data_IF_601702995701
#
_entry.id   IF_601702995701
#
_cell.length_a   1.000
_cell.length_b   1.000
_cell.length_c   1.000
_cell.angle_alpha   90.00
_cell.angle_beta   90.00
_cell.angle_gamma   90.00
#
_symmetry.space_group_name_H-M   'P 1'
#
loop_
_entity.id
_entity.type
_entity.pdbx_description
1 polymer ?
#
# COMPACT_ATOMS: atom_id res chain seq x y z
N UNK A 1 -71.71 -12.95 41.80
CA UNK A 1 -71.83 -11.48 42.34
C UNK A 1 -70.76 -11.88 43.90
N UNK A 2 -70.32 -11.24 44.13
CA UNK A 2 -69.26 -10.64 43.07
C UNK A 2 -67.61 -9.70 44.01
N UNK A 3 -66.71 -9.71 43.71
CA UNK A 3 -65.87 -10.08 42.51
C UNK A 3 -64.33 -10.03 42.73
N UNK A 4 -63.48 -10.03 41.68
CA UNK A 4 -62.09 -9.08 41.60
C UNK A 4 -60.68 -9.47 42.46
N UNK A 5 -59.64 -10.06 42.38
CA UNK A 5 -58.03 -10.27 42.29
C UNK A 5 -57.88 -9.42 43.70
N UNK A 6 -56.74 -9.61 44.27
CA UNK A 6 -55.59 -9.08 43.95
C UNK A 6 -54.57 -9.46 42.86
N UNK A 7 -53.58 -8.45 43.04
CA UNK A 7 -52.10 -8.88 42.06
C UNK A 7 -50.96 -8.26 42.91
N UNK A 8 -49.65 -9.27 42.89
CA UNK A 8 -48.17 -9.19 43.19
C UNK A 8 -48.17 -9.60 44.85
N UNK A 9 -47.06 -10.73 45.17
CA UNK A 9 -46.31 -10.81 46.26
C UNK A 9 -44.88 -10.92 45.63
N UNK A 10 -44.08 -10.35 46.27
CA UNK A 10 -42.66 -10.50 46.13
C UNK A 10 -41.70 -11.88 47.26
N UNK A 11 -41.02 -12.95 46.83
CA UNK A 11 -40.35 -13.53 47.41
C UNK A 11 -39.07 -13.84 46.45
N UNK A 12 -37.93 -12.85 46.44
CA UNK A 12 -36.58 -13.15 47.93
C UNK A 12 -35.26 -14.44 47.01
N UNK A 13 -34.45 -13.96 47.27
CA UNK A 13 -33.50 -14.86 46.34
C UNK A 13 -33.15 -15.81 47.32
N UNK A 14 -32.99 -17.06 46.77
CA UNK A 14 -31.86 -17.84 47.61
C UNK A 14 -30.94 -18.45 46.36
N UNK A 15 -29.38 -17.87 46.55
CA UNK A 15 -28.34 -18.29 45.07
C UNK A 15 -28.17 -20.11 45.48
N UNK A 16 -28.29 -20.40 44.75
CA UNK A 16 -27.49 -22.49 44.41
C UNK A 16 -26.93 -22.04 43.50
N UNK A 17 -25.68 -22.72 43.26
CA UNK A 17 -24.80 -22.91 42.03
C UNK A 17 -24.70 -24.23 41.78
N UNK A 18 -25.69 -24.67 40.25
CA UNK A 18 -25.46 -25.95 40.49
C UNK A 18 -25.31 -25.72 38.54
N UNK A 19 -24.64 -26.47 38.23
CA UNK A 19 -23.97 -26.25 36.67
C UNK A 19 -25.15 -26.92 35.53
N UNK A 20 -25.66 -25.52 35.01
CA UNK A 20 -26.12 -25.94 33.67
C UNK A 20 -25.35 -26.53 32.52
N UNK A 21 -25.34 -27.59 32.13
CA UNK A 21 -24.78 -28.38 31.18
C UNK A 21 -25.82 -28.30 30.06
N UNK A 22 -25.52 -27.29 29.52
CA UNK A 22 -26.14 -27.20 27.98
C UNK A 22 -25.95 -28.31 27.44
N UNK A 23 -26.63 -29.26 27.15
CA UNK A 23 -26.69 -29.59 25.83
C UNK A 23 -27.13 -29.37 24.72
N UNK A 24 -25.76 -28.71 23.93
CA UNK A 24 -26.23 -28.15 22.82
C UNK A 24 -26.73 -29.31 21.70
N UNK A 25 -27.99 -29.45 21.33
CA UNK A 25 -27.97 -30.17 20.05
C UNK A 25 -27.67 -29.69 19.26
N UNK A 26 -26.88 -31.15 19.05
CA UNK A 26 -26.06 -30.95 17.79
C UNK A 26 -26.96 -32.06 16.46
N UNK A 27 -27.95 -30.80 16.39
CA UNK A 27 -28.91 -31.25 15.31
C UNK A 27 -27.91 -30.80 14.33
N UNK A 28 -28.10 -31.90 13.22
CA UNK A 28 -27.21 -31.94 11.56
C UNK A 28 -26.77 -30.31 11.20
N UNK A 29 -25.46 -30.24 10.66
CA UNK A 29 -24.93 -29.32 10.45
C UNK A 29 -24.66 -29.99 9.00
N UNK A 30 -25.95 -29.89 8.16
CA UNK A 30 -26.19 -30.47 6.68
C UNK A 30 -24.83 -30.23 6.47
N UNK A 31 -24.13 -31.03 5.27
CA UNK A 31 -22.75 -31.08 4.80
C UNK A 31 -23.55 -29.44 3.87
N UNK A 32 -22.37 -28.53 3.56
CA UNK A 32 -22.30 -27.56 2.36
C UNK A 32 -22.10 -28.11 0.62
N UNK A 33 -22.91 -28.44 0.58
CA UNK A 33 -23.91 -29.07 -0.59
C UNK A 33 -23.15 -27.70 -1.43
N UNK A 34 -21.78 -28.28 -2.31
CA UNK A 34 -21.62 -27.02 -3.25
C UNK A 34 -22.14 -26.93 -5.00
N UNK A 35 -23.58 -26.03 -5.17
CA UNK A 35 -24.12 -25.99 -5.74
C UNK A 35 -24.18 -26.79 -7.38
N UNK A 36 -25.22 -27.71 -7.64
CA UNK A 36 -25.10 -28.73 -9.09
C UNK A 36 -25.03 -27.78 -10.12
N UNK A 37 -23.85 -27.68 -11.00
CA UNK A 37 -23.43 -26.72 -11.81
C UNK A 37 -24.03 -27.71 -13.11
N UNK A 38 -24.46 -26.60 -14.41
CA UNK A 38 -24.83 -27.61 -15.56
C UNK A 38 -24.35 -26.19 -16.62
N UNK A 39 -23.97 -26.98 -17.71
CA UNK A 39 -23.66 -26.51 -18.91
C UNK A 39 -24.63 -25.78 -20.15
N UNK A 40 -25.05 -24.58 -19.95
CA UNK A 40 -26.15 -24.19 -20.85
C UNK A 40 -24.93 -23.59 -22.25
N UNK A 41 -25.68 -23.69 -23.45
CA UNK A 41 -25.71 -23.58 -24.68
C UNK A 41 -26.05 -22.45 -25.13
N UNK A 42 -26.02 -20.84 -24.93
CA UNK A 42 -26.97 -20.17 -25.75
C UNK A 42 -26.33 -20.20 -27.14
N UNK A 43 -27.91 -19.84 -28.15
CA UNK A 43 -27.90 -19.92 -29.54
C UNK A 43 -28.81 -18.54 -29.96
N UNK A 44 -28.07 -17.64 -30.22
CA UNK A 44 -28.91 -16.16 -30.59
C UNK A 44 -28.75 -16.20 -32.11
N UNK A 45 -29.97 -15.42 -32.75
CA UNK A 45 -30.06 -15.77 -34.30
C UNK A 45 -31.11 -14.78 -34.27
N UNK A 46 -30.64 -14.36 -35.70
CA UNK A 46 -32.13 -13.78 -36.57
C UNK A 46 -33.50 -14.39 -36.86
N UNK A 47 -34.62 -13.55 -36.31
CA UNK A 47 -35.96 -14.03 -36.79
C UNK A 47 -36.39 -14.48 -37.92
N UNK A 48 -36.23 -13.33 -38.85
CA UNK A 48 -36.22 -13.83 -40.29
C UNK A 48 -35.69 -14.63 -41.49
N UNK A 49 -34.01 -14.63 -41.15
CA UNK A 49 -33.39 -15.39 -41.97
C UNK A 49 -33.04 -16.18 -41.17
N UNK A 50 -32.82 -17.25 -40.01
CA UNK A 50 -32.33 -17.87 -39.38
C UNK A 50 -30.46 -17.43 -39.20
N UNK A 51 -30.48 -16.32 -39.26
CA UNK A 51 -28.96 -16.22 -39.60
C UNK A 51 -28.46 -15.98 -37.60
N UNK A 52 -27.28 -16.52 -37.86
CA UNK A 52 -26.18 -16.18 -36.76
C UNK A 52 -26.14 -15.08 -35.92
N UNK A 53 -26.09 -14.60 -35.05
CA UNK A 53 -26.01 -13.51 -34.32
C UNK A 53 -24.68 -13.54 -33.17
N UNK A 54 -23.54 -13.06 -34.03
CA UNK A 54 -22.33 -12.78 -33.53
C UNK A 54 -22.43 -11.45 -32.60
N UNK A 55 -21.59 -11.30 -31.57
CA UNK A 55 -21.80 -10.29 -30.82
C UNK A 55 -23.21 -9.49 -29.51
N UNK A 56 -23.78 -10.63 -29.90
CA UNK A 56 -25.16 -10.57 -29.07
C UNK A 56 -24.67 -10.63 -27.63
N UNK A 57 -25.10 -9.95 -26.76
CA UNK A 57 -24.83 -9.85 -25.05
C UNK A 57 -25.73 -10.69 -24.30
N UNK A 58 -25.26 -11.66 -23.58
CA UNK A 58 -26.40 -12.50 -22.70
C UNK A 58 -26.19 -11.68 -21.37
N UNK A 59 -27.03 -10.79 -20.43
CA UNK A 59 -27.03 -10.96 -19.04
C UNK A 59 -28.06 -11.82 -18.57
N UNK A 60 -27.58 -12.64 -17.68
CA UNK A 60 -28.65 -13.30 -16.41
C UNK A 60 -28.70 -12.45 -15.09
N UNK A 61 -30.22 -12.92 -14.71
CA UNK A 61 -30.65 -12.44 -13.60
C UNK A 61 -29.62 -14.12 -12.34
N UNK A 62 -29.57 -13.35 -11.35
CA UNK A 62 -29.27 -14.08 -10.40
C UNK A 62 -28.08 -15.71 -10.28
N UNK A 63 -27.43 -14.71 -11.83
CA UNK A 63 -25.98 -15.13 -12.29
C UNK A 63 -25.51 -13.81 -12.58
N UNK A 64 -24.84 -13.31 -12.05
CA UNK A 64 -24.01 -11.89 -12.35
C UNK A 64 -23.25 -11.81 -13.68
N UNK A 65 -23.03 -12.81 -14.47
CA UNK A 65 -22.53 -12.81 -15.69
C UNK A 65 -23.02 -12.50 -17.19
N UNK A 66 -21.58 -11.68 -17.78
CA UNK A 66 -22.30 -11.22 -19.05
C UNK A 66 -21.78 -12.30 -19.91
N UNK A 67 -21.99 -12.54 -20.96
CA UNK A 67 -21.81 -13.81 -21.64
C UNK A 67 -22.19 -12.81 -22.76
N UNK A 68 -21.27 -13.07 -24.23
CA UNK A 68 -21.44 -12.50 -25.29
C UNK A 68 -21.14 -13.59 -26.31
N UNK A 69 -22.18 -13.42 -27.56
CA UNK A 69 -21.82 -14.93 -28.80
C UNK A 69 -20.52 -14.75 -29.59
N UNK A 70 -19.95 -16.19 -29.68
CA UNK A 70 -18.71 -16.26 -30.79
C UNK A 70 -19.29 -16.06 -32.29
N UNK A 71 -18.30 -16.39 -33.15
CA UNK A 71 -18.74 -16.05 -34.34
C UNK A 71 -19.57 -17.25 -35.30
N UNK A 72 -19.64 -18.34 -34.30
CA UNK A 72 -20.89 -18.70 -34.56
C UNK A 72 -22.62 -19.08 -33.80
N UNK A 73 -22.28 -17.35 -33.88
CA UNK A 73 -23.67 -17.39 -32.77
C UNK A 73 -23.92 -17.73 -31.23
N UNK A 74 -23.12 -18.39 -30.72
CA UNK A 74 -23.35 -19.48 -29.51
C UNK A 74 -22.38 -18.98 -28.46
N UNK A 75 -22.71 -18.78 -27.45
CA UNK A 75 -22.55 -18.31 -26.10
C UNK A 75 -22.01 -19.65 -24.85
N UNK A 76 -21.60 -20.82 -24.59
CA UNK A 76 -21.77 -21.58 -23.32
C UNK A 76 -21.37 -21.34 -22.05
N UNK A 77 -21.68 -21.59 -20.74
CA UNK A 77 -21.57 -21.15 -19.88
C UNK A 77 -21.90 -22.00 -18.38
N UNK A 78 -21.13 -21.68 -17.19
CA UNK A 78 -22.00 -23.17 -16.60
C UNK A 78 -22.28 -22.35 -14.90
N UNK A 79 -23.23 -22.92 -14.90
CA UNK A 79 -24.38 -22.25 -13.99
C UNK A 79 -24.77 -23.02 -13.19
N UNK A 80 -25.21 -22.87 -11.92
CA UNK A 80 -26.01 -23.18 -11.19
C UNK A 80 -27.33 -24.16 -11.42
N UNK A 81 -28.18 -25.24 -10.73
CA UNK A 81 -29.42 -25.60 -11.03
C UNK A 81 -30.19 -24.60 -10.55
N UNK A 82 -31.28 -24.16 -11.55
CA UNK A 82 -32.17 -22.89 -10.77
C UNK A 82 -33.18 -22.38 -12.18
N UNK A 83 -33.34 -21.50 -11.52
CA UNK A 83 -34.54 -20.65 -12.44
C UNK A 83 -33.59 -18.98 -12.86
N UNK A 84 -34.06 -18.83 -14.02
CA UNK A 84 -33.10 -17.63 -14.27
C UNK A 84 -33.83 -17.09 -15.50
N UNK A 85 -33.82 -15.77 -15.11
CA UNK A 85 -34.20 -14.74 -16.29
C UNK A 85 -33.21 -14.27 -17.23
N UNK A 86 -33.51 -14.08 -18.11
CA UNK A 86 -32.35 -13.39 -18.91
C UNK A 86 -32.55 -11.74 -20.07
N UNK A 87 -31.53 -11.30 -20.65
CA UNK A 87 -32.08 -10.24 -21.37
C UNK A 87 -30.92 -10.40 -22.33
N UNK A 88 -31.26 -10.31 -23.50
CA UNK A 88 -30.73 -10.27 -24.66
C UNK A 88 -30.46 -9.25 -25.53
N UNK A 89 -29.02 -8.10 -25.77
CA UNK A 89 -29.02 -7.27 -26.42
C UNK A 89 -28.16 -7.34 -27.47
N UNK A 90 -28.63 -6.68 -28.31
CA UNK A 90 -27.79 -7.11 -29.43
C UNK A 90 -27.73 -5.43 -30.59
N UNK A 91 -27.06 -4.74 -30.91
CA UNK A 91 -27.91 -3.59 -31.38
C UNK A 91 -28.30 -3.54 -33.02
N UNK A 92 -29.17 -2.80 -33.64
CA UNK A 92 -29.82 -3.33 -34.75
C UNK A 92 -31.05 -4.27 -34.46
N UNK A 93 -31.24 -4.68 -32.91
CA UNK A 93 -32.54 -5.93 -33.16
C UNK A 93 -32.92 -5.37 -31.53
N UNK A 94 -34.55 -5.44 -31.25
CA UNK A 94 -35.26 -5.57 -30.64
C UNK A 94 -34.21 -6.00 -29.56
N UNK A 95 -34.39 -5.88 -28.44
CA UNK A 95 -33.94 -6.37 -26.87
C UNK A 95 -35.12 -7.74 -26.47
N UNK A 96 -34.15 -8.64 -26.16
CA UNK A 96 -35.20 -9.54 -26.19
C UNK A 96 -35.45 -10.44 -24.63
N UNK A 97 -36.10 -10.16 -23.89
CA UNK A 97 -36.24 -10.90 -22.27
C UNK A 97 -37.12 -12.34 -22.39
N UNK A 98 -36.75 -13.16 -21.21
CA UNK A 98 -37.02 -14.36 -21.15
C UNK A 98 -36.54 -14.64 -20.05
N UNK A 99 -36.50 -16.17 -20.21
CA UNK A 99 -36.50 -16.79 -18.75
C UNK A 99 -36.28 -18.56 -19.48
N UNK A 100 -35.61 -19.62 -18.37
CA UNK A 100 -35.21 -20.82 -18.55
C UNK A 100 -35.06 -20.92 -16.84
N UNK A 101 -35.49 -22.90 -16.54
CA UNK A 101 -34.42 -23.59 -15.93
C UNK A 101 -33.65 -24.12 -16.39
N UNK A 102 -32.49 -24.33 -15.09
CA UNK A 102 -31.24 -24.93 -15.74
C UNK A 102 -31.72 -25.77 -14.76
N UNK A 103 -31.61 -27.38 -15.20
CA UNK A 103 -31.87 -28.51 -14.44
C UNK A 103 -30.64 -29.39 -15.41
N UNK A 104 -29.83 -29.36 -16.26
CA UNK A 104 -29.28 -30.42 -16.88
C UNK A 104 -28.19 -29.66 -18.21
N UNK A 105 -27.44 -30.18 -18.41
CA UNK A 105 -26.97 -29.48 -19.59
C UNK A 105 -27.41 -29.34 -20.85
N UNK A 106 -27.93 -28.58 -21.83
CA UNK A 106 -28.80 -28.40 -22.57
C UNK A 106 -28.61 -26.98 -23.54
N UNK A 107 -29.47 -26.25 -24.67
CA UNK A 107 -28.87 -25.45 -25.28
C UNK A 107 -30.78 -24.25 -25.15
N UNK A 108 -29.92 -23.10 -25.10
CA UNK A 108 -31.19 -21.63 -24.91
C UNK A 108 -31.37 -20.99 -26.50
N UNK A 109 -32.35 -21.04 -27.06
CA UNK A 109 -32.59 -20.59 -28.30
C UNK A 109 -33.29 -19.68 -28.27
N UNK A 110 -32.64 -18.39 -28.57
CA UNK A 110 -32.88 -17.20 -28.68
C UNK A 110 -33.40 -16.29 -29.68
N UNK A 111 -34.21 -16.33 -30.43
CA UNK A 111 -34.59 -15.23 -31.31
C UNK A 111 -34.54 -13.71 -31.58
N UNK A 112 -33.90 -13.08 -32.27
CA UNK A 112 -34.04 -11.52 -31.84
C UNK A 112 -34.59 -10.96 -33.26
N UNK A 113 -35.30 -9.85 -33.39
CA UNK A 113 -36.21 -9.37 -34.99
C UNK A 113 -35.19 -8.26 -34.70
N UNK A 114 -34.65 -7.70 -36.09
CA UNK A 114 -34.07 -6.61 -36.47
C UNK A 114 -35.30 -5.30 -36.37
N UNK A 115 -34.07 -4.43 -35.94
CA UNK A 115 -35.26 -3.15 -35.55
C UNK A 115 -35.40 -2.16 -37.20
N UNK A 116 -36.18 -2.77 -38.01
CA UNK A 116 -35.87 -2.09 -39.49
C UNK A 116 -35.96 -0.47 -39.30
N UNK A 117 -35.66 -0.18 -40.81
CA UNK A 117 -35.56 1.59 -41.11
C UNK A 117 -36.19 2.70 -40.02
N UNK A 118 -35.74 2.76 -38.84
CA UNK A 118 -36.23 3.67 -37.89
C UNK A 118 -35.30 3.87 -37.49
N UNK A 119 -33.83 5.40 -36.87
CA UNK A 119 -33.97 5.96 -36.11
C UNK A 119 -31.89 5.64 -36.01
N UNK A 120 -31.42 6.85 -36.28
CA UNK A 120 -30.08 7.02 -35.74
C UNK A 120 -29.99 7.23 -34.58
N UNK A 121 -30.69 6.53 -33.59
CA UNK A 121 -30.88 6.41 -32.23
C UNK A 121 -29.96 5.74 -31.47
N UNK A 122 -29.96 3.82 -32.37
CA UNK A 122 -29.55 3.04 -31.65
C UNK A 122 -27.78 3.37 -31.33
N UNK A 123 -27.75 3.71 -30.08
CA UNK A 123 -26.41 3.95 -29.64
C UNK A 123 -25.47 2.87 -29.63
N UNK A 124 -24.18 2.90 -30.02
CA UNK A 124 -22.96 1.87 -29.92
C UNK A 124 -22.73 1.85 -28.40
N UNK A 125 -22.70 -0.09 -27.58
CA UNK A 125 -22.46 0.03 -26.83
C UNK A 125 -21.06 -0.93 -26.62
N UNK A 126 -19.85 -0.29 -25.78
CA UNK A 126 -19.10 -1.29 -25.85
C UNK A 126 -18.40 -2.09 -24.11
N UNK A 127 -18.33 -3.15 -24.24
CA UNK A 127 -17.98 -4.17 -23.21
C UNK A 127 -16.68 -4.16 -23.19
N UNK A 128 -15.73 -3.57 -21.98
CA UNK A 128 -14.15 -4.00 -21.83
C UNK A 128 -14.10 -4.62 -21.09
N UNK A 129 -13.92 -5.87 -20.82
CA UNK A 129 -13.32 -6.88 -20.18
C UNK A 129 -11.86 -6.64 -19.50
N UNK A 130 -11.14 -6.39 -18.50
CA UNK A 130 -9.83 -6.10 -17.98
C UNK A 130 -9.17 -7.70 -17.05
N UNK A 131 -8.63 -7.99 -18.15
CA UNK A 131 -7.85 -9.22 -16.95
C UNK A 131 -6.12 -9.35 -17.49
N UNK A 132 -5.50 -9.85 -16.63
CA UNK A 132 -4.00 -10.05 -16.14
C UNK A 132 -3.28 -10.87 -17.24
N UNK A 133 -2.52 -10.08 -18.23
CA UNK A 133 -1.71 -11.25 -19.11
C UNK A 133 -1.21 -12.33 -18.13
N UNK A 134 -1.27 -13.28 -18.91
CA UNK A 134 -0.63 -14.61 -18.22
C UNK A 134 -1.58 -15.58 -17.83
N UNK A 135 -2.03 -15.19 -16.56
CA UNK A 135 -2.86 -15.65 -15.70
C UNK A 135 -4.33 -15.62 -15.74
N UNK A 136 -4.79 -14.94 -16.94
CA UNK A 136 -6.00 -14.74 -17.40
C UNK A 136 -7.04 -14.39 -16.39
N UNK A 137 -6.62 -13.76 -14.67
CA UNK A 137 -7.39 -13.15 -13.83
C UNK A 137 -8.09 -12.04 -13.77
N UNK A 138 -9.22 -12.06 -13.73
CA UNK A 138 -9.85 -10.62 -14.11
C UNK A 138 -9.50 -9.46 -12.77
N UNK A 139 -9.45 -8.07 -13.38
CA UNK A 139 -9.06 -6.85 -12.54
C UNK A 139 -10.07 -5.82 -12.34
N UNK A 140 -10.84 -6.59 -10.85
CA UNK A 140 -11.82 -5.21 -10.46
C UNK A 140 -10.82 -3.85 -10.32
N UNK A 141 -11.23 -2.82 -10.25
CA UNK A 141 -11.18 -1.71 -9.97
C UNK A 141 -10.35 -1.10 -10.99
N UNK A 142 -10.49 -1.38 -12.10
CA UNK A 142 -9.08 -0.66 -13.40
C UNK A 142 -10.04 0.09 -13.57
N UNK A 143 -9.25 1.48 -13.55
CA UNK A 143 -10.07 2.49 -14.26
C UNK A 143 -9.99 2.64 -15.85
N UNK A 144 -10.91 2.59 -16.36
CA UNK A 144 -11.46 3.01 -17.48
C UNK A 144 -11.80 3.40 -18.16
N UNK A 145 -10.77 4.13 -19.13
CA UNK A 145 -11.66 5.90 -19.98
C UNK A 145 -11.28 6.00 -20.98
N UNK A 146 -11.98 6.62 -21.68
CA UNK A 146 -12.53 6.71 -23.43
C UNK A 146 -11.87 8.74 -23.16
N UNK A 147 -11.14 8.86 -24.84
CA UNK A 147 -11.22 9.86 -25.01
C UNK A 147 -12.12 10.57 -25.04
N UNK A 148 -12.53 12.07 -24.79
CA UNK A 148 -13.29 12.87 -24.13
C UNK A 148 -13.96 12.70 -22.87
N UNK A 149 -13.66 11.98 -21.53
CA UNK A 149 -13.35 12.25 -20.23
C UNK A 149 -14.49 11.59 -19.55
N UNK A 150 -14.83 10.08 -20.41
CA UNK A 150 -15.92 9.69 -19.66
C UNK A 150 -14.81 8.05 -19.04
N UNK A 151 -15.02 8.28 -17.34
CA UNK A 151 -13.67 7.44 -17.27
C UNK A 151 -15.25 6.46 -16.22
N UNK A 152 -14.88 5.03 -15.71
CA UNK A 152 -15.45 4.03 -15.23
C UNK A 152 -14.80 3.13 -14.85
N UNK A 153 -15.10 2.42 -13.37
CA UNK A 153 -14.23 0.82 -12.77
C UNK A 153 -14.25 -0.35 -13.80
N UNK A 154 -13.83 -1.10 -13.25
CA UNK A 154 -13.96 -2.52 -13.86
C UNK A 154 -14.97 -3.13 -12.49
N UNK A 155 -15.86 -3.74 -12.86
CA UNK A 155 -16.85 -4.79 -11.86
C UNK A 155 -15.84 -5.87 -10.89
N UNK A 156 -15.94 -6.54 -10.23
CA UNK A 156 -15.73 -7.89 -9.82
C UNK A 156 -15.28 -9.21 -10.60
N UNK A 157 -15.84 -8.53 -12.01
CA UNK A 157 -15.73 -9.98 -13.03
C UNK A 157 -14.58 -8.87 -13.90
N UNK A 158 -14.02 -8.31 -13.66
CA UNK A 158 -13.62 -6.95 -14.54
C UNK A 158 -13.99 -6.44 -15.47
N UNK A 159 -15.32 -6.50 -15.64
CA UNK A 159 -16.15 -5.69 -16.80
C UNK A 159 -16.29 -4.32 -16.42
N UNK A 160 -16.58 -3.46 -17.71
CA UNK A 160 -16.69 -2.30 -17.71
C UNK A 160 -17.77 -2.11 -18.67
N UNK A 161 -18.81 -1.25 -18.60
CA UNK A 161 -19.73 -0.97 -19.80
C UNK A 161 -19.83 0.39 -20.49
N UNK A 162 -20.06 1.37 -21.84
CA UNK A 162 -20.03 2.34 -21.91
C UNK A 162 -20.72 2.14 -22.91
N UNK A 163 -22.24 3.04 -22.93
CA UNK A 163 -23.13 2.93 -23.82
C UNK A 163 -22.96 4.52 -24.70
N UNK A 164 -23.69 4.88 -25.44
CA UNK A 164 -24.04 6.58 -26.06
C UNK A 164 -22.60 6.27 -26.71
N UNK A 165 -22.15 5.38 -27.54
CA UNK A 165 -20.95 5.86 -28.06
C UNK A 165 -21.48 6.54 -29.35
N UNK A 166 -20.26 6.82 -30.27
CA UNK A 166 -20.33 7.96 -31.42
C UNK A 166 -19.65 7.72 -32.39
N UNK A 167 -19.33 7.21 -33.18
CA UNK A 167 -18.02 7.05 -34.15
C UNK A 167 -17.19 5.74 -34.53
N UNK A 168 -16.72 5.79 -35.04
CA UNK A 168 -16.22 4.71 -35.29
C UNK A 168 -15.12 3.68 -34.83
N UNK A 169 -14.72 4.31 -34.04
CA UNK A 169 -13.47 3.74 -32.96
C UNK A 169 -13.71 4.37 -31.66
N UNK A 170 -13.38 4.03 -30.45
CA UNK A 170 -13.76 4.56 -29.37
C UNK A 170 -11.83 4.54 -28.64
N UNK A 171 -11.00 5.40 -28.33
CA UNK A 171 -9.65 5.04 -27.80
C UNK A 171 -9.93 5.09 -26.35
N UNK A 172 -9.40 3.93 -25.80
CA UNK A 172 -9.89 3.47 -24.66
C UNK A 172 -8.10 3.00 -23.61
N UNK A 173 -8.35 3.90 -22.45
CA UNK A 173 -7.32 3.68 -21.58
C UNK A 173 -7.57 3.27 -20.36
N UNK A 174 -6.58 2.17 -19.86
CA UNK A 174 -6.68 1.64 -18.35
C UNK A 174 -5.55 1.79 -17.95
N UNK A 175 -5.91 1.94 -16.86
CA UNK A 175 -5.01 1.70 -15.26
C UNK A 175 -5.84 1.12 -14.35
N UNK A 176 -4.36 0.71 -13.34
CA UNK A 176 -5.02 -0.05 -12.26
C UNK A 176 -3.22 0.16 -11.92
N UNK A 177 -3.56 -0.32 -10.62
CA UNK A 177 -2.21 -0.51 -9.41
C UNK A 177 -1.19 -1.93 -9.74
N UNK A 178 0.22 -1.05 -10.24
CA UNK A 178 0.87 -2.81 -10.29
C UNK A 178 1.04 -3.41 -11.79
N UNK A 179 0.05 -2.91 -12.62
CA UNK A 179 0.30 -3.13 -14.36
C UNK A 179 0.51 -1.62 -14.99
N UNK A 180 0.93 -1.70 -16.04
CA UNK A 180 0.98 -0.98 -17.22
C UNK A 180 0.22 -0.52 -17.60
N UNK A 181 0.03 0.97 -17.37
CA UNK A 181 -1.11 1.43 -18.17
C UNK A 181 -1.42 1.54 -19.71
N UNK A 182 -2.40 1.03 -20.16
CA UNK A 182 -2.33 0.62 -22.07
C UNK A 182 -3.23 1.56 -22.72
N UNK A 183 -3.15 1.82 -23.64
CA UNK A 183 -4.06 2.89 -24.20
C UNK A 183 -4.08 2.06 -26.29
N UNK A 184 -5.46 2.06 -26.19
CA UNK A 184 -5.22 1.10 -27.61
C UNK A 184 -7.06 2.07 -28.36
N UNK A 185 -6.76 1.92 -30.10
CA UNK A 185 -7.92 2.59 -30.53
C UNK A 185 -9.01 0.92 -30.66
N UNK A 186 -9.85 0.68 -30.18
CA UNK A 186 -10.84 -0.33 -30.22
C UNK A 186 -12.01 0.19 -31.57
N UNK A 187 -12.16 -0.50 -32.58
CA UNK A 187 -13.03 -0.33 -34.15
C UNK A 187 -14.56 -0.58 -33.38
N UNK A 188 -15.26 0.45 -33.13
CA UNK A 188 -17.03 -0.01 -33.00
C UNK A 188 -17.39 0.00 -34.47
N UNK A 189 -18.53 -0.74 -34.18
CA UNK A 189 -19.31 -1.32 -35.45
C UNK A 189 -20.78 -0.38 -35.00
N UNK A 190 -21.26 0.62 -35.85
CA UNK A 190 -22.44 0.72 -35.64
C UNK A 190 -23.65 -0.05 -35.97
N UNK A 191 -24.28 0.30 -34.61
CA UNK A 191 -25.60 -0.68 -34.12
C UNK A 191 -25.42 -1.93 -33.83
N UNK A 192 -23.97 -1.98 -32.78
CA UNK A 192 -23.62 -3.38 -32.15
C UNK A 192 -23.19 -3.10 -30.80
N UNK A 193 -23.14 -4.29 -30.08
CA UNK A 193 -22.31 -4.11 -28.97
C UNK A 193 -21.14 -4.98 -29.36
N UNK A 194 -19.89 -3.73 -29.08
CA UNK A 194 -18.51 -4.23 -29.41
C UNK A 194 -18.02 -5.12 -28.02
N UNK A 195 -17.21 -5.51 -27.94
CA UNK A 195 -17.02 -6.83 -26.77
C UNK A 195 -15.34 -6.60 -27.12
N UNK A 196 -14.70 -6.32 -25.98
CA UNK A 196 -13.40 -6.33 -26.05
C UNK A 196 -12.51 -7.08 -24.63
N UNK A 197 -11.48 -8.25 -24.91
CA UNK A 197 -11.21 -8.13 -23.96
C UNK A 197 -9.60 -7.86 -24.01
N UNK A 198 -9.11 -6.86 -22.75
CA UNK A 198 -7.60 -6.75 -22.70
C UNK A 198 -6.98 -6.80 -21.58
N UNK A 199 -6.24 -7.50 -22.12
CA UNK A 199 -4.87 -8.10 -20.60
C UNK A 199 -3.90 -6.90 -20.29
N UNK A 200 -3.48 -6.91 -19.09
CA UNK A 200 -2.99 -5.46 -18.94
C UNK A 200 -1.53 -6.80 -17.97
N UNK A 201 -0.24 -5.86 -18.73
CA UNK A 201 0.98 -6.60 -18.05
C UNK A 201 1.39 -6.33 -17.18
N UNK A 202 1.78 -6.96 -15.92
CA UNK A 202 2.44 -6.28 -14.42
C UNK A 202 3.05 -5.07 -14.23
N UNK A 203 3.07 -4.07 -13.92
CA UNK A 203 4.14 -3.02 -13.49
C UNK A 203 5.09 -3.69 -12.44
N UNK A 204 6.20 -4.12 -12.71
CA UNK A 204 6.77 -4.77 -11.95
C UNK A 204 8.03 -3.05 -11.44
N UNK A 205 7.09 -3.04 -10.64
CA UNK A 205 7.38 -1.74 -9.66
C UNK A 205 8.76 -2.03 -8.69
N UNK A 206 10.25 -2.04 -8.96
CA UNK A 206 11.21 -2.31 -8.42
C UNK A 206 11.01 -1.76 -6.92
N UNK A 207 10.85 -1.83 -6.24
CA UNK A 207 11.05 -1.28 -4.69
C UNK A 207 12.62 -0.94 -4.81
N UNK A 208 13.10 0.39 -3.53
CA UNK A 208 13.93 0.22 -3.97
C UNK A 208 14.77 -0.39 -2.79
N UNK A 209 15.30 -1.18 -2.31
CA UNK A 209 15.72 -2.32 -1.17
C UNK A 209 15.59 -1.34 0.39
N UNK A 210 14.90 -2.33 1.22
CA UNK A 210 14.73 -1.30 2.72
C UNK A 210 16.23 -1.52 3.27
N UNK A 211 16.19 -0.36 3.33
CA UNK A 211 17.68 -0.24 3.99
C UNK A 211 16.90 -0.26 5.23
N UNK A 212 17.25 -1.52 6.06
CA UNK A 212 17.62 -1.40 7.56
C UNK A 212 18.43 -1.27 8.76
N UNK A 213 18.74 0.17 8.63
CA UNK A 213 19.59 0.65 9.12
C UNK A 213 19.74 0.16 11.01
N UNK A 214 20.63 -1.27 11.20
CA UNK A 214 20.62 -0.93 12.40
C UNK A 214 21.58 0.08 13.42
N UNK A 215 20.21 0.45 14.02
CA UNK A 215 20.69 1.26 15.27
C UNK A 215 21.44 0.67 16.43
N UNK A 216 22.59 1.69 16.55
CA UNK A 216 23.33 0.89 18.32
C UNK A 216 22.03 1.40 19.50
N UNK A 217 21.21 0.52 20.40
CA UNK A 217 21.10 0.59 21.69
C UNK A 217 22.23 1.23 22.34
N UNK A 218 23.31 1.40 22.16
CA UNK A 218 23.70 2.56 23.11
C UNK A 218 23.54 4.11 23.01
N UNK A 219 23.92 4.44 21.25
CA UNK A 219 23.73 5.65 21.22
C UNK A 219 22.19 6.05 21.23
N UNK A 220 21.22 5.11 20.85
CA UNK A 220 19.66 5.27 21.85
C UNK A 220 19.61 5.55 23.08
N UNK A 221 19.92 4.73 24.24
CA UNK A 221 19.90 4.95 25.24
C UNK A 221 20.65 6.13 25.53
N UNK A 222 21.95 7.10 24.61
CA UNK A 222 22.34 7.88 25.17
C UNK A 222 21.71 9.37 24.67
N UNK A 223 20.53 8.98 24.11
CA UNK A 223 19.59 9.74 23.26
C UNK A 223 19.66 10.45 22.11
N UNK A 224 20.92 9.83 21.06
CA UNK A 224 21.91 10.28 20.36
C UNK A 224 20.45 10.64 19.00
N UNK A 225 19.90 9.43 18.62
CA UNK A 225 19.18 9.54 17.54
C UNK A 225 17.93 10.68 17.98
N UNK A 226 17.62 10.96 18.80
CA UNK A 226 16.11 11.66 19.16
C UNK A 226 16.99 13.25 19.12
N UNK A 227 18.42 13.59 19.20
CA UNK A 227 18.97 14.90 18.97
C UNK A 227 19.18 15.18 17.34
N UNK A 228 19.26 13.95 16.69
CA UNK A 228 19.37 13.93 15.69
C UNK A 228 18.43 14.75 14.55
N UNK A 229 17.20 13.64 15.10
CA UNK A 229 16.36 14.07 14.19
C UNK A 229 15.72 15.26 14.58
N UNK A 230 16.15 16.05 15.30
CA UNK A 230 15.72 17.63 16.17
C UNK A 230 16.77 18.51 15.25
N UNK A 231 17.46 18.03 14.86
CA UNK A 231 18.40 19.32 14.00
C UNK A 231 19.53 19.57 15.11
N UNK A 232 20.09 19.55 16.77
CA UNK A 232 19.72 19.58 17.38
C UNK A 232 21.73 20.01 17.64
N UNK A 233 22.09 18.80 17.84
CA UNK A 233 23.64 19.14 17.45
C UNK A 233 23.87 20.00 15.99
N UNK A 234 25.03 21.13 16.12
CA UNK A 234 25.01 21.89 14.92
C UNK A 234 25.93 21.53 13.62
N UNK A 235 26.54 20.46 14.14
CA UNK A 235 27.41 19.85 13.02
C UNK A 235 27.41 17.92 13.76
N UNK A 236 26.90 17.25 12.57
CA UNK A 236 27.34 15.85 12.98
C UNK A 236 28.53 15.59 12.45
N UNK A 237 29.57 14.42 13.00
CA UNK A 237 30.70 14.39 12.32
C UNK A 237 30.43 12.36 12.42
N UNK A 238 30.19 11.78 11.02
CA UNK A 238 30.05 10.62 11.23
C UNK A 238 31.53 9.83 11.01
N UNK A 239 31.41 8.75 11.87
CA UNK A 239 32.91 7.77 11.50
C UNK A 239 33.30 7.80 10.20
N UNK A 240 32.51 7.62 8.88
CA UNK A 240 33.06 7.91 7.57
C UNK A 240 33.74 9.46 7.16
N UNK A 241 32.93 10.42 7.69
CA UNK A 241 33.07 11.91 7.64
C UNK A 241 34.80 12.11 8.49
N UNK A 242 34.95 11.54 9.36
CA UNK A 242 36.56 11.64 10.39
C UNK A 242 37.43 10.62 9.71
N UNK A 243 37.40 9.65 9.25
CA UNK A 243 38.00 8.57 8.22
C UNK A 243 38.91 9.34 6.98
N UNK A 244 37.35 9.66 6.39
CA UNK A 244 37.89 10.67 5.04
C UNK A 244 38.87 11.82 5.28
N UNK A 245 38.38 12.33 6.40
CA UNK A 245 39.46 13.86 6.85
C UNK A 245 40.82 13.31 7.13
N UNK A 246 41.00 11.83 7.46
CA UNK A 246 42.37 11.17 7.15
C UNK A 246 43.36 12.06 8.35
N UNK A 247 42.99 12.93 9.34
CA UNK A 247 43.56 13.78 9.99
C UNK A 247 44.67 12.69 10.82
N UNK A 248 45.91 13.61 11.44
CA UNK A 248 46.79 12.56 11.89
C UNK A 248 46.83 12.88 13.65
N UNK A 249 45.99 13.92 13.65
CA UNK A 249 45.07 14.29 15.42
C UNK A 249 43.77 14.25 15.24
N UNK A 250 42.98 13.72 16.23
CA UNK A 250 41.43 13.76 16.34
C UNK A 250 40.88 15.26 16.27
N UNK A 251 41.56 16.19 17.28
CA UNK A 251 41.36 17.51 17.48
C UNK A 251 41.08 18.28 16.11
N UNK A 252 41.97 18.02 15.13
CA UNK A 252 42.14 18.74 13.27
C UNK A 252 41.20 18.48 12.79
N UNK A 253 40.09 17.65 12.90
CA UNK A 253 38.88 16.91 12.05
C UNK A 253 38.05 17.71 12.71
N UNK A 254 37.67 19.24 13.53
CA UNK A 254 37.54 19.83 14.28
C UNK A 254 37.49 21.50 13.52
N UNK A 255 38.54 21.27 12.85
CA UNK A 255 39.21 22.97 12.68
C UNK A 255 38.14 23.53 11.41
N UNK A 256 37.25 22.70 10.97
CA UNK A 256 36.58 23.38 9.62
C UNK A 256 35.49 23.71 10.44
N UNK A 257 35.25 23.36 11.53
CA UNK A 257 33.98 23.83 12.48
C UNK A 257 33.66 25.40 12.38
N UNK A 258 32.47 26.16 11.82
CA UNK A 258 32.49 27.61 12.63
C UNK A 258 31.93 27.57 13.68
N UNK A 259 33.18 28.71 14.44
CA UNK A 259 33.06 29.21 15.69
C UNK A 259 34.57 28.29 16.58
N UNK A 260 35.15 27.27 15.39
CA UNK A 260 36.06 26.49 16.78
C UNK A 260 37.34 26.82 16.03
N UNK A 261 38.28 26.38 16.78
CA UNK A 261 39.58 26.30 16.80
C UNK A 261 40.11 25.51 17.56
N UNK A 262 41.40 24.73 17.18
CA UNK A 262 42.23 24.08 17.89
C UNK A 262 43.61 24.64 18.04
N UNK A 263 43.75 25.08 19.50
CA UNK A 263 44.75 25.79 20.21
C UNK A 263 45.93 24.59 20.92
N UNK A 264 47.13 24.44 20.49
CA UNK A 264 47.93 23.37 21.16
C UNK A 264 48.75 23.51 22.05
N UNK A 265 49.23 23.57 23.26
CA UNK A 265 49.98 23.20 24.39
C UNK A 265 50.65 22.26 24.43
N UNK A 266 51.88 22.36 24.26
CA UNK A 266 52.82 21.00 23.98
C UNK A 266 52.84 20.07 23.62
N UNK A 267 52.18 18.60 24.07
CA UNK A 267 51.30 17.76 23.17
C UNK A 267 50.22 18.06 23.41
N UNK A 268 49.72 18.37 23.79
CA UNK A 268 47.76 18.23 24.31
C UNK A 268 47.04 19.26 23.62
N UNK A 269 46.26 19.33 22.49
CA UNK A 269 45.09 19.85 21.93
C UNK A 269 44.04 20.31 22.83
N UNK A 270 43.29 21.63 22.26
CA UNK A 270 42.33 22.18 23.62
C UNK A 270 41.40 22.33 21.98
N UNK A 271 40.04 22.29 22.14
CA UNK A 271 39.16 23.06 21.05
C UNK A 271 38.42 24.27 21.85
N UNK A 272 38.61 25.44 21.26
CA UNK A 272 38.13 26.40 21.93
C UNK A 272 37.51 27.26 20.89
N UNK A 273 36.56 28.25 21.24
CA UNK A 273 36.26 29.25 20.44
C UNK A 273 36.88 30.02 20.25
N UNK A 274 36.47 30.66 18.46
CA UNK A 274 37.75 32.20 18.14
C UNK A 274 38.11 33.30 19.15
N UNK A 275 36.59 33.51 19.99
CA UNK A 275 36.99 34.62 21.26
C UNK A 275 37.81 33.17 22.47
N UNK A 276 38.44 32.48 22.42
CA UNK A 276 39.16 32.02 23.66
C UNK A 276 38.69 31.41 24.68
N UNK A 277 37.08 31.14 24.66
CA UNK A 277 36.80 29.99 25.29
C UNK A 277 36.72 28.57 25.08
N UNK A 278 37.06 27.95 25.86
CA UNK A 278 37.47 26.30 26.00
C UNK A 278 36.21 25.52 25.70
N UNK A 279 36.01 24.94 24.58
CA UNK A 279 34.79 23.89 24.19
C UNK A 279 34.90 22.53 24.81
N UNK A 280 34.35 22.06 26.20
CA UNK A 280 34.47 20.69 26.68
C UNK A 280 34.04 19.59 26.02
N UNK A 281 35.28 18.60 25.96
CA UNK A 281 35.08 17.22 24.98
C UNK A 281 34.48 16.22 26.15
N UNK A 282 33.88 15.50 25.86
CA UNK A 282 33.24 14.20 26.21
C UNK A 282 33.43 12.93 25.28
N UNK A 283 33.78 12.16 26.16
CA UNK A 283 33.96 10.68 25.34
C UNK A 283 32.94 9.89 26.53
N UNK A 284 31.77 9.25 25.68
CA UNK A 284 30.69 7.96 25.83
C UNK A 284 30.01 8.69 27.41
N UNK A 285 29.45 10.25 27.28
CA UNK A 285 29.15 10.91 28.03
C UNK A 285 29.93 11.96 29.33
N UNK A 286 31.22 10.92 29.36
CA UNK A 286 32.14 11.19 30.44
C UNK A 286 33.05 12.15 29.99
N UNK A 287 33.60 13.26 30.90
CA UNK A 287 34.57 14.54 30.11
C UNK A 287 35.79 14.17 29.91
N UNK A 288 36.49 14.45 29.16
CA UNK A 288 37.59 14.69 28.80
C UNK A 288 38.53 15.53 29.83
N UNK A 289 39.77 15.22 29.90
CA UNK A 289 40.30 15.80 30.99
C UNK A 289 40.65 17.71 31.17
N UNK A 290 39.94 18.05 32.13
CA UNK A 290 39.10 19.37 32.70
C UNK A 290 39.62 19.93 33.54
N UNK A 291 40.50 20.18 33.81
CA UNK A 291 41.04 22.05 34.30
C UNK A 291 42.75 22.04 34.51
N UNK A 292 42.84 23.54 34.03
CA UNK A 292 44.14 24.39 33.56
C UNK A 292 45.25 24.01 34.38
N UNK A 293 45.52 23.04 35.13
CA UNK A 293 46.31 22.88 36.79
C UNK A 293 47.26 21.77 36.20
N UNK A 294 48.48 21.95 36.71
CA UNK A 294 49.67 21.62 36.40
C UNK A 294 49.56 19.93 36.68
N UNK A 295 49.03 19.50 37.62
CA UNK A 295 48.60 18.19 38.13
C UNK A 295 47.61 17.41 37.56
N UNK A 296 46.73 18.15 36.81
CA UNK A 296 45.65 17.60 36.22
C UNK A 296 46.20 16.87 34.73
N UNK A 297 47.02 17.54 33.84
CA UNK A 297 47.93 16.75 32.91
C UNK A 297 48.37 15.26 32.92
N UNK A 298 49.14 14.93 33.89
CA UNK A 298 49.41 13.77 34.29
C UNK A 298 48.60 12.40 34.21
N UNK A 299 47.30 12.80 34.17
CA UNK A 299 46.18 11.74 34.38
C UNK A 299 45.40 11.99 33.67
N UNK A 300 44.59 12.90 32.94
CA UNK A 300 43.85 12.97 32.10
C UNK A 300 43.74 12.44 30.59
N UNK A 301 42.97 11.51 29.95
CA UNK A 301 43.06 11.09 28.56
C UNK A 301 42.42 12.77 27.74
N UNK A 302 43.61 13.52 26.92
CA UNK A 302 43.17 14.32 25.83
C UNK A 302 41.97 13.81 24.77
N UNK A 303 41.93 14.96 24.01
CA UNK A 303 41.35 14.35 22.55
C UNK A 303 41.77 13.97 21.53
N UNK A 304 43.24 14.03 21.72
CA UNK A 304 43.89 13.79 20.61
C UNK A 304 44.57 12.10 20.82
N UNK A 305 44.45 12.03 22.07
CA UNK A 305 44.71 10.19 23.02
C UNK A 305 43.75 9.64 21.97
N UNK A 306 42.86 10.07 21.31
CA UNK A 306 41.98 8.72 20.93
C UNK A 306 42.12 8.58 18.84
N UNK A 307 42.16 7.57 18.79
CA UNK A 307 42.31 7.39 16.96
C UNK A 307 40.69 7.42 16.36
N UNK A 308 40.79 8.61 15.22
CA UNK A 308 39.53 8.37 14.58
C UNK A 308 38.54 7.61 14.12
N UNK A 309 39.11 6.35 13.91
CA UNK A 309 38.76 5.34 13.66
C UNK A 309 38.13 4.25 15.11
N UNK A 310 38.56 4.70 16.11
CA UNK A 310 37.43 4.33 17.88
C UNK A 310 36.36 4.98 17.73
N UNK A 311 36.03 6.38 17.23
CA UNK A 311 34.88 7.27 17.08
C UNK A 311 34.05 7.00 16.24
N UNK A 312 32.57 6.12 16.06
CA UNK A 312 31.61 5.99 15.73
C UNK A 312 30.78 7.46 15.30
N UNK A 313 30.64 8.21 16.34
CA UNK A 313 29.85 9.32 15.99
C UNK A 313 30.68 10.85 16.97
N UNK A 314 30.68 11.98 16.50
CA UNK A 314 30.70 12.89 17.08
C UNK A 314 29.75 14.08 17.06
N UNK A 315 29.09 14.79 17.83
CA UNK A 315 27.99 15.96 18.04
C UNK A 315 28.90 16.81 18.04
N UNK A 316 29.00 17.86 17.55
CA UNK A 316 29.00 19.61 18.02
C UNK A 316 28.09 20.07 18.35
N UNK A 317 28.32 21.23 19.75
CA UNK A 317 27.40 22.13 19.64
C UNK A 317 27.43 23.54 19.96
N UNK A 318 27.18 24.76 19.39
CA UNK A 318 27.18 25.71 19.46
C UNK A 318 26.67 26.23 21.10
N UNK A 319 27.25 27.38 21.61
CA UNK A 319 26.70 27.98 23.32
C UNK A 319 25.10 28.18 22.75
N UNK A 320 24.14 27.98 24.32
CA UNK A 320 23.01 27.36 24.05
C UNK A 320 22.56 26.02 23.57
N UNK A 321 22.94 25.31 22.87
CA UNK A 321 22.35 24.33 22.78
C UNK A 321 22.77 22.98 23.51
N UNK A 322 23.78 23.41 23.53
CA UNK A 322 24.41 21.89 24.93
C UNK A 322 23.27 21.42 25.46
N UNK A 323 23.03 19.75 25.35
CA UNK A 323 22.13 19.58 25.88
C UNK A 323 22.68 19.67 27.46
N UNK A 324 21.54 19.81 28.64
CA UNK A 324 21.82 20.36 29.76
C UNK A 324 22.60 19.37 30.61
N UNK A 325 22.45 17.94 30.59
CA UNK A 325 24.03 16.80 31.08
C UNK A 325 25.38 17.04 30.94
N UNK A 326 25.37 18.09 30.12
CA UNK A 326 26.48 18.40 29.57
C UNK A 326 27.11 19.80 29.69
N UNK A 327 26.10 20.25 29.89
CA UNK A 327 26.37 21.93 30.89
C UNK A 327 27.13 22.22 31.91
N UNK A 328 28.32 22.52 31.84
CA UNK A 328 28.82 22.91 33.03
C UNK A 328 28.33 23.98 34.11
N UNK A 329 28.14 24.10 35.08
CA UNK A 329 27.56 25.03 36.16
C UNK A 329 28.81 26.09 36.56
N UNK A 330 30.00 25.91 35.89
CA UNK A 330 31.18 26.68 36.95
C UNK A 330 32.20 27.09 35.86
N UNK A 331 32.02 27.04 34.27
CA UNK A 331 32.44 27.79 33.39
C UNK A 331 31.44 28.65 32.55
N UNK A 332 31.58 29.72 31.54
CA UNK A 332 30.74 29.67 30.69
C UNK A 332 30.55 28.96 29.57
N UNK A 333 28.89 29.06 29.03
CA UNK A 333 28.71 27.77 28.36
C UNK A 333 29.19 27.37 27.05
N UNK A 334 30.43 27.62 26.57
CA UNK A 334 30.99 27.72 25.36
C UNK A 334 30.88 27.03 24.79
N UNK A 335 29.76 26.00 24.26
CA UNK A 335 29.65 24.98 23.14
C UNK A 335 29.78 23.46 24.06
N UNK A 336 29.34 22.21 22.94
CA UNK A 336 30.71 21.03 23.83
C UNK A 336 30.82 20.41 22.59
N UNK A 337 31.65 19.58 22.65
CA UNK A 337 31.79 18.37 21.66
C UNK A 337 31.89 17.35 22.40
N UNK A 338 30.46 16.06 22.03
CA UNK A 338 30.18 14.88 22.52
C UNK A 338 30.82 13.85 21.40
N UNK A 339 32.26 12.95 21.74
CA UNK A 339 32.48 11.72 21.23
C UNK A 339 31.21 10.48 22.10
N UNK A 340 31.42 9.57 20.81
CA UNK A 340 30.92 8.22 21.16
C UNK A 340 31.59 6.51 20.42
N UNK A 341 32.24 6.12 21.56
CA UNK A 341 33.25 5.13 20.79
C UNK A 341 32.36 4.17 20.25
N UNK A 342 32.86 3.81 19.31
CA UNK A 342 32.67 2.45 18.19
C UNK A 342 32.77 0.99 19.46
N UNK A 343 33.57 0.79 20.42
CA UNK A 343 33.34 -0.03 21.26
C UNK A 343 32.42 -0.53 21.94
N UNK A 344 31.59 0.78 22.26
CA UNK A 344 30.22 0.60 22.56
C UNK A 344 28.82 0.63 21.49
N UNK A 345 28.94 1.78 20.78
CA UNK A 345 27.77 1.37 19.50
C UNK A 345 27.95 0.31 19.22
N UNK A 346 29.35 -0.48 18.50
CA UNK A 346 29.42 -1.52 18.06
C UNK A 346 28.57 -2.65 18.82
N UNK A 347 28.35 -2.90 20.18
CA UNK A 347 27.84 -4.07 21.07
C UNK A 347 26.38 -3.97 21.36
N UNK A 348 25.85 -3.33 19.94
CA UNK A 348 24.30 -3.69 19.82
C UNK A 348 24.33 -4.94 19.04
N UNK A 349 24.90 -5.23 18.34
CA UNK A 349 24.64 -6.71 17.60
C UNK A 349 24.91 -8.09 18.25
N UNK A 350 23.90 -8.48 18.79
CA UNK A 350 23.77 -9.66 19.77
C UNK A 350 22.34 -10.19 19.86
#
# INVERSE_FOLDING_TARGET
MDSCRPLVAAVSACLGLGSLVFAFDLAGQEPDQEPEVVRITAHVRDADTDGVLLGALIELSGHARRYVTGMNGQASFDIPVGDYTFTVHKGGYATVLGGFRAVYNGDLTVTMHELGDVDTSISERLLVRVAEFGSGRLIEGAAVSLTGGRARMTDGEGWVEFTNLSGTAAEVTIRSFGYLARTQAIPLLEGRTTVVEVAMAIDAVVLAPLEVTAESRFLEQQGVYWRIDRGWPRKLLTRKELMEKSVPRLADAFRDLPGVRVDYWGPFAFLMTHTGCPIPVFLDGRQLGSNITALNFAVGLNIDDIEAEEVELAEYYEPGRVPARFVKPSVDNCGAVLLWSRERAGKGEG
#
